data_IF_398198200399
#
_entry.id   IF_398198200399
#
_cell.length_a   1.000
_cell.length_b   1.000
_cell.length_c   1.000
_cell.angle_alpha   90.00
_cell.angle_beta   90.00
_cell.angle_gamma   90.00
#
_symmetry.space_group_name_H-M   'P 1'
#
loop_
_entity.id
_entity.type
_entity.pdbx_description
1 polymer ?
#
# COMPACT_ATOMS: atom_id res chain seq x y z
N UNK A 1 -0.18 19.03 -3.33
CA UNK A 1 0.10 18.01 -1.91
C UNK A 1 -1.10 17.70 -2.46
N UNK A 2 -2.43 18.15 -2.52
CA UNK A 2 -3.84 17.16 -2.21
C UNK A 2 -3.90 16.13 -3.54
N UNK A 3 -3.40 16.75 -4.87
CA UNK A 3 -3.89 15.94 -5.82
C UNK A 3 -2.92 14.70 -5.84
N UNK A 4 -1.41 15.03 -5.23
CA UNK A 4 -0.58 13.81 -4.67
C UNK A 4 -0.73 12.43 -3.98
N UNK A 5 -1.09 13.20 -2.74
CA UNK A 5 -1.63 12.21 -1.71
C UNK A 5 -3.40 11.58 -2.03
N UNK A 6 -4.00 12.23 -3.10
CA UNK A 6 -5.48 11.27 -4.00
C UNK A 6 -4.28 10.51 -4.83
N UNK A 7 -3.84 10.37 -5.67
CA UNK A 7 -3.40 9.80 -6.84
C UNK A 7 -2.80 8.48 -5.38
N UNK A 8 -1.68 8.52 -5.02
CA UNK A 8 -0.89 7.44 -4.00
C UNK A 8 -2.28 6.91 -3.30
N UNK A 9 -3.10 7.42 -2.64
CA UNK A 9 -4.47 6.47 -1.60
C UNK A 9 -5.03 6.11 -2.71
N UNK A 10 -5.77 6.33 -3.95
CA UNK A 10 -6.20 5.46 -5.06
C UNK A 10 -5.06 4.27 -5.92
N UNK A 11 -4.02 4.64 -5.81
CA UNK A 11 -3.24 3.49 -6.23
C UNK A 11 -3.05 2.28 -5.17
N UNK A 12 -3.03 2.67 -3.79
CA UNK A 12 -3.42 1.77 -2.72
C UNK A 12 -4.27 0.82 -2.87
N UNK A 13 -5.31 1.78 -2.74
CA UNK A 13 -7.24 1.17 -3.23
C UNK A 13 -6.72 0.15 -4.32
N UNK A 14 -6.34 0.65 -5.61
CA UNK A 14 -6.31 -0.81 -6.66
C UNK A 14 -5.42 -1.64 -6.42
N UNK A 15 -4.08 -1.68 -5.62
CA UNK A 15 -3.39 -2.72 -5.79
C UNK A 15 -4.12 -3.24 -4.29
N UNK A 16 -4.23 -2.99 -3.18
CA UNK A 16 -3.62 -3.95 -1.99
C UNK A 16 -5.12 -5.10 -1.99
N UNK A 17 -6.43 -4.70 -2.42
CA UNK A 17 -7.32 -6.02 -2.46
C UNK A 17 -6.40 -7.50 -3.69
N UNK A 18 -5.64 -7.16 -4.30
CA UNK A 18 -5.25 -8.07 -5.03
C UNK A 18 -3.45 -8.80 -4.28
N UNK A 19 -3.26 -7.85 -3.51
CA UNK A 19 -2.21 -8.50 -2.84
C UNK A 19 -2.65 -9.72 -1.51
N UNK A 20 -1.96 -10.78 -1.93
CA UNK A 20 -2.20 -11.85 -1.17
C UNK A 20 -0.65 -12.55 -0.55
N UNK A 21 -1.35 -12.84 0.96
CA UNK A 21 -0.21 -13.68 1.38
C UNK A 21 0.50 -15.01 0.95
N UNK A 22 1.56 -14.89 0.63
CA UNK A 22 2.39 -16.03 0.39
C UNK A 22 3.37 -17.00 1.37
N UNK A 23 3.72 -16.04 2.48
CA UNK A 23 4.53 -16.44 3.90
C UNK A 23 3.47 -16.16 4.96
N UNK A 24 2.83 -17.28 5.82
CA UNK A 24 2.13 -16.57 6.83
C UNK A 24 2.71 -15.86 7.65
N UNK A 25 4.15 -15.88 8.06
CA UNK A 25 5.26 -14.98 8.57
C UNK A 25 5.18 -13.69 8.49
N UNK A 26 4.39 -13.31 7.36
CA UNK A 26 4.38 -11.89 6.73
C UNK A 26 2.78 -11.12 7.06
N UNK A 27 1.40 -12.04 7.71
CA UNK A 27 0.86 -11.42 8.16
C UNK A 27 0.53 -10.55 9.00
N UNK A 28 1.67 -9.99 10.17
CA UNK A 28 1.48 -8.78 10.89
C UNK A 28 1.97 -7.54 10.09
N UNK A 29 2.86 -8.01 8.55
CA UNK A 29 2.90 -6.86 7.49
C UNK A 29 1.95 -6.72 6.84
N UNK A 30 1.39 -7.50 6.51
CA UNK A 30 -0.21 -7.02 5.85
C UNK A 30 -1.21 -6.63 6.57
N UNK A 31 -0.82 -6.59 7.77
CA UNK A 31 -1.83 -5.75 8.73
C UNK A 31 -1.61 -4.80 9.36
N UNK A 32 -0.34 -4.01 9.06
CA UNK A 32 0.73 -3.12 9.25
C UNK A 32 0.26 -1.97 7.83
N UNK A 33 0.11 -2.97 6.10
CA UNK A 33 -0.21 -1.88 5.32
C UNK A 33 -1.50 -1.90 5.09
N UNK A 34 -3.01 -2.78 5.94
CA UNK A 34 -3.96 -2.49 5.95
C UNK A 34 -4.21 -0.99 6.88
N UNK A 35 -3.38 -0.91 8.42
CA UNK A 35 -3.36 0.21 9.05
C UNK A 35 -3.10 1.35 8.25
N UNK A 36 -2.25 1.49 7.43
CA UNK A 36 -1.32 2.34 7.22
C UNK A 36 -2.78 3.20 6.04
N UNK A 37 -3.32 2.14 5.59
CA UNK A 37 -3.94 1.91 4.26
C UNK A 37 -5.27 3.43 4.75
N UNK A 38 -5.83 2.61 5.81
CA UNK A 38 -6.78 3.22 6.85
C UNK A 38 -6.22 4.59 7.15
N UNK A 39 -5.18 4.76 7.63
CA UNK A 39 -4.63 6.31 8.07
C UNK A 39 -4.78 7.06 6.58
N UNK A 40 -3.93 6.57 6.21
CA UNK A 40 -4.48 7.61 4.62
C UNK A 40 -5.46 7.92 3.87
N UNK A 41 -6.68 6.94 4.42
CA UNK A 41 -7.91 7.62 3.67
C UNK A 41 -8.74 8.80 4.91
N UNK A 42 -8.33 8.45 6.45
CA UNK A 42 -8.16 8.85 7.58
C UNK A 42 -7.97 10.85 7.05
N UNK A 43 -6.72 10.12 7.40
CA UNK A 43 -5.74 11.71 7.07
C UNK A 43 -6.22 12.88 5.59
N UNK A 44 -6.58 11.62 4.62
CA UNK A 44 -7.05 12.39 3.41
C UNK A 44 -8.43 13.15 3.35
N UNK A 45 -9.48 12.72 4.27
CA UNK A 45 -10.85 13.06 4.47
C UNK A 45 -10.41 14.35 5.69
N UNK A 46 -9.32 14.25 6.05
CA UNK A 46 -9.36 15.79 6.87
C UNK A 46 -8.55 16.85 6.37
N UNK A 47 -8.05 16.81 5.25
CA UNK A 47 -7.38 17.42 4.62
C UNK A 47 -5.66 17.61 5.40
N UNK A 48 -5.32 16.64 5.85
CA UNK A 48 -4.19 16.24 6.10
C UNK A 48 -3.25 15.69 4.97
N UNK A 49 -2.92 16.37 3.95
CA UNK A 49 -2.50 15.42 2.83
C UNK A 49 -0.89 15.19 2.68
N UNK A 50 -0.18 15.80 3.39
CA UNK A 50 1.14 15.32 3.46
C UNK A 50 1.15 13.84 4.52
N UNK A 51 0.43 13.98 5.38
CA UNK A 51 0.56 12.71 6.55
C UNK A 51 -0.64 11.56 5.31
N UNK A 52 -1.40 12.12 5.05
CA UNK A 52 -2.14 11.10 3.90
C UNK A 52 -1.26 10.37 2.86
N UNK A 53 -0.21 11.32 1.93
CA UNK A 53 0.77 11.07 0.71
C UNK A 53 1.67 9.91 1.70
N UNK A 54 2.19 10.19 2.91
CA UNK A 54 3.32 9.38 4.15
C UNK A 54 2.46 8.38 4.02
N UNK A 55 0.98 8.17 4.58
CA UNK A 55 1.13 6.96 4.83
C UNK A 55 0.48 6.01 3.87
N UNK A 56 0.37 6.51 2.36
CA UNK A 56 0.15 6.10 1.30
C UNK A 56 1.49 5.66 0.77
N UNK A 57 2.50 5.90 1.06
CA UNK A 57 3.58 5.51 0.55
C UNK A 57 4.12 4.52 1.48
N UNK A 58 4.13 4.32 2.61
CA UNK A 58 4.13 3.59 3.57
C UNK A 58 3.90 1.87 3.55
N UNK A 59 2.33 2.00 2.90
CA UNK A 59 2.03 0.76 2.30
C UNK A 59 2.29 -0.04 1.16
N UNK A 60 2.65 1.54 -0.16
CA UNK A 60 3.32 0.72 -0.90
C UNK A 60 4.97 -0.01 -0.98
N UNK A 61 5.67 0.51 -0.04
CA UNK A 61 6.97 0.67 0.54
C UNK A 61 6.80 -1.31 0.83
N UNK A 62 6.33 -1.30 1.83
CA UNK A 62 6.04 -2.87 2.56
C UNK A 62 5.20 -3.54 1.14
N UNK A 63 4.59 -3.54 0.62
CA UNK A 63 4.05 -4.64 -0.19
C UNK A 63 5.19 -4.37 -1.02
N UNK A 64 5.97 -3.36 -1.79
CA UNK A 64 6.87 -3.79 -2.85
C UNK A 64 7.61 -4.99 -2.03
N UNK A 65 8.70 -4.39 -0.67
CA UNK A 65 9.73 -4.92 -0.03
C UNK A 65 8.91 -6.52 -0.35
N UNK A 66 7.87 -6.53 0.21
CA UNK A 66 7.04 -7.80 0.60
C UNK A 66 7.29 -8.89 -0.50
N UNK A 67 6.83 -8.23 -1.46
CA UNK A 67 6.90 -8.88 -2.85
C UNK A 67 8.30 -9.48 -3.35
N UNK A 68 9.58 -8.47 -2.97
CA UNK A 68 11.05 -8.88 -3.26
C UNK A 68 11.14 -9.95 -2.17
N UNK A 69 10.97 -9.97 -1.25
CA UNK A 69 10.88 -11.27 -0.15
C UNK A 69 10.04 -12.43 -0.42
N UNK A 70 9.26 -12.33 -1.51
CA UNK A 70 8.41 -13.93 -1.35
C UNK A 70 7.03 -13.80 -0.39
N UNK A 71 7.36 -12.82 0.58
CA UNK A 71 6.13 -12.59 1.57
C UNK A 71 4.68 -12.62 0.97
N UNK A 72 4.90 -11.51 -0.39
CA UNK A 72 3.39 -11.29 -1.09
C UNK A 72 3.51 -12.32 -2.47
N UNK A 73 2.21 -12.09 -3.09
CA UNK A 73 2.28 -12.48 -4.34
C UNK A 73 0.57 -11.46 -4.72
N UNK A 74 1.41 -11.20 -6.18
CA UNK A 74 0.04 -10.45 -6.46
C UNK A 74 0.15 -10.65 -8.43
N UNK A 75 -1.46 -10.71 -8.95
CA UNK A 75 -0.97 -10.52 -10.49
C UNK A 75 -0.05 -10.05 -11.12
N UNK A 76 0.44 -10.85 -12.34
CA UNK A 76 1.69 -10.08 -12.97
C UNK A 76 0.98 -9.04 -13.35
N UNK A 77 0.00 -8.72 -14.39
CA UNK A 77 -0.70 -7.52 -14.57
C UNK A 77 -0.24 -6.24 -13.91
N UNK A 78 -0.35 -6.54 -12.47
CA UNK A 78 0.02 -5.70 -11.67
C UNK A 78 1.59 -5.50 -10.87
N UNK A 79 2.38 -6.32 -11.38
CA UNK A 79 3.70 -6.42 -11.33
C UNK A 79 4.38 -5.15 -11.95
N UNK A 80 3.77 -4.18 -13.00
CA UNK A 80 5.12 -3.19 -13.36
C UNK A 80 4.26 -2.06 -13.16
N UNK A 81 3.89 -1.72 -11.95
CA UNK A 81 3.31 -0.70 -10.57
C UNK A 81 4.36 -1.05 -9.46
N UNK A 82 5.05 -1.94 -9.37
CA UNK A 82 6.01 -2.22 -8.03
C UNK A 82 7.48 -2.02 -8.58
N UNK A 83 8.26 -2.57 -8.11
CA UNK A 83 9.86 -2.44 -8.26
C UNK A 83 9.96 -4.55 -8.86
N UNK A 84 9.47 -5.02 -8.45
CA UNK A 84 9.60 -6.37 -8.94
C UNK A 84 9.29 -7.48 -10.24
#
# INVERSE_FOLDING_TARGET
MQEEAKKEVERVKGFLPQLKLADPKGKDILKLIEAYFADAQHFYKQGKYVQAFEAAIMCWTYADAGLHLGIFTIPDELKNIFTV
#
